data_IF_356529592299
#
_entry.id   IF_356529592299
#
_cell.length_a   1.000
_cell.length_b   1.000
_cell.length_c   1.000
_cell.angle_alpha   90.00
_cell.angle_beta   90.00
_cell.angle_gamma   90.00
#
_symmetry.space_group_name_H-M   'P 1'
#
loop_
_entity.id
_entity.type
_entity.pdbx_description
1 polymer ?
#
# COMPACT_ATOMS: atom_id res chain seq x y z
N UNK A 1 -5.50 -43.32 26.10
CA UNK A 1 -5.12 -42.92 24.50
C UNK A 1 -5.48 -41.78 24.59
N UNK A 2 -4.50 -40.57 23.63
CA UNK A 2 -4.47 -39.58 23.55
C UNK A 2 -5.16 -39.49 21.75
N UNK A 3 -5.24 -38.61 21.07
CA UNK A 3 -5.30 -38.04 19.76
C UNK A 3 -6.27 -38.25 18.80
N UNK A 4 -7.09 -37.81 17.92
CA UNK A 4 -6.93 -36.80 17.76
C UNK A 4 -8.14 -35.57 17.30
N UNK A 5 -7.73 -34.05 17.29
CA UNK A 5 -8.21 -33.26 16.96
C UNK A 5 -6.99 -32.17 16.29
N UNK A 6 -6.10 -32.12 15.36
CA UNK A 6 -5.25 -31.31 14.89
C UNK A 6 -6.24 -29.62 14.16
N UNK A 7 -5.17 -28.81 13.96
CA UNK A 7 -6.34 -27.24 13.67
C UNK A 7 -6.56 -27.54 12.40
N UNK A 8 -7.26 -27.84 12.03
CA UNK A 8 -8.71 -27.44 10.49
C UNK A 8 -9.02 -26.48 10.15
N UNK A 9 -8.72 -25.18 11.29
CA UNK A 9 -8.98 -23.89 11.06
C UNK A 9 -8.04 -22.90 10.31
N UNK A 10 -6.65 -23.10 10.58
CA UNK A 10 -5.85 -22.05 10.27
C UNK A 10 -5.09 -22.39 8.78
N UNK A 11 -5.08 -22.79 8.07
CA UNK A 11 -4.79 -23.06 6.58
C UNK A 11 -5.88 -21.79 5.48
N UNK A 12 -7.07 -22.25 5.82
CA UNK A 12 -8.14 -21.33 5.32
C UNK A 12 -7.97 -19.68 5.75
N UNK A 13 -7.55 -19.14 6.79
CA UNK A 13 -7.57 -17.69 7.43
C UNK A 13 -6.34 -17.44 7.05
N UNK A 14 -5.48 -18.07 6.61
CA UNK A 14 -3.75 -17.80 6.11
C UNK A 14 -4.10 -17.64 4.78
N UNK A 15 -4.65 -18.38 3.48
CA UNK A 15 -4.87 -18.07 2.12
C UNK A 15 -5.58 -16.93 1.72
N UNK A 16 -6.71 -16.35 2.92
CA UNK A 16 -7.69 -15.65 2.71
C UNK A 16 -6.52 -14.06 3.13
N UNK A 17 -5.57 -14.31 3.58
CA UNK A 17 -4.83 -12.96 4.24
C UNK A 17 -4.06 -12.79 2.81
N UNK A 18 -3.13 -14.13 2.51
CA UNK A 18 -2.57 -13.76 1.11
C UNK A 18 -3.50 -13.24 -0.19
N UNK A 19 -4.59 -13.82 -0.27
CA UNK A 19 -5.83 -13.13 -0.84
C UNK A 19 -6.44 -11.69 -1.28
N UNK A 20 -5.64 -11.13 0.16
CA UNK A 20 -5.69 -9.80 0.61
C UNK A 20 -4.90 -9.40 0.17
N UNK A 21 -3.46 -9.49 0.45
CA UNK A 21 -2.46 -8.71 0.06
C UNK A 21 -1.67 -8.82 -1.87
N UNK A 22 -2.15 -10.44 -2.02
CA UNK A 22 -1.97 -10.51 -3.25
C UNK A 22 -2.03 -9.15 -4.88
N UNK A 23 -3.19 -8.61 -4.52
CA UNK A 23 -3.56 -7.52 -5.46
C UNK A 23 -2.56 -6.64 -5.39
N UNK A 24 -2.09 -5.93 -3.84
CA UNK A 24 -1.38 -4.93 -3.65
C UNK A 24 -0.09 -4.90 -4.30
N UNK A 25 0.52 -5.89 -4.89
CA UNK A 25 1.56 -5.84 -6.06
C UNK A 25 1.60 -5.12 -6.98
N UNK A 26 0.06 -4.72 -7.77
CA UNK A 26 -0.48 -3.65 -9.25
C UNK A 26 0.05 -2.64 -8.35
N UNK A 27 0.51 -1.84 -7.46
CA UNK A 27 0.34 -0.50 -6.82
C UNK A 27 2.06 0.04 -7.55
N UNK A 28 2.59 -1.24 -7.94
CA UNK A 28 4.28 -0.83 -8.43
C UNK A 28 3.75 -0.16 -9.56
N UNK A 29 2.88 -1.03 -10.44
CA UNK A 29 2.53 -0.30 -11.87
C UNK A 29 1.64 0.74 -12.22
N UNK A 30 1.48 1.17 -11.02
CA UNK A 30 0.38 2.84 -11.13
C UNK A 30 1.54 3.63 -10.58
N UNK A 31 1.49 5.09 -11.95
CA UNK A 31 2.51 6.16 -11.89
C UNK A 31 1.81 7.38 -10.91
N UNK A 32 2.04 8.00 -10.71
CA UNK A 32 1.83 9.38 -9.79
C UNK A 32 2.21 10.47 -11.09
N UNK A 33 1.43 11.32 -10.80
CA UNK A 33 1.63 12.76 -11.30
C UNK A 33 3.13 12.96 -10.78
N UNK A 34 3.65 12.72 -9.98
CA UNK A 34 4.93 13.35 -9.46
C UNK A 34 6.38 12.38 -10.40
N UNK A 35 7.17 12.98 -10.34
CA UNK A 35 8.41 12.33 -10.87
C UNK A 35 9.42 11.56 -9.60
N UNK A 36 9.76 10.65 -9.69
CA UNK A 36 10.71 9.71 -8.65
C UNK A 36 12.02 10.04 -9.33
N UNK A 37 12.32 10.44 -10.38
CA UNK A 37 13.65 10.49 -11.26
C UNK A 37 13.77 11.79 -11.98
N UNK A 38 14.44 12.28 -12.52
CA UNK A 38 14.03 13.31 -13.88
C UNK A 38 13.68 12.63 -15.06
N UNK A 39 13.27 11.10 -14.86
CA UNK A 39 13.24 10.47 -16.20
C UNK A 39 11.91 9.65 -15.94
N UNK A 40 11.60 9.26 -14.85
CA UNK A 40 10.94 8.27 -14.17
C UNK A 40 9.63 8.77 -13.20
N UNK A 41 8.30 8.27 -13.41
CA UNK A 41 7.25 8.79 -12.65
C UNK A 41 7.52 7.65 -11.56
N UNK A 42 7.08 8.45 -10.43
CA UNK A 42 7.06 7.66 -8.70
C UNK A 42 5.71 6.54 -9.07
N UNK A 43 6.00 5.61 -8.67
CA UNK A 43 4.87 4.56 -8.68
C UNK A 43 4.03 4.57 -6.77
N UNK A 44 2.38 3.82 -6.85
CA UNK A 44 2.19 4.44 -5.70
C UNK A 44 2.38 3.55 -4.24
N UNK A 45 3.36 2.67 -4.93
CA UNK A 45 4.41 1.65 -4.10
C UNK A 45 5.42 2.45 -3.23
N UNK A 46 6.17 3.01 -4.26
CA UNK A 46 7.32 4.21 -4.09
C UNK A 46 6.91 4.60 -2.88
N UNK A 47 5.68 5.60 -3.40
CA UNK A 47 5.33 7.05 -2.49
C UNK A 47 4.69 6.66 -1.42
N UNK A 48 3.76 5.03 -1.03
CA UNK A 48 3.42 4.69 0.01
C UNK A 48 4.89 4.39 1.23
N UNK A 49 5.65 3.77 0.43
CA UNK A 49 6.94 3.45 1.34
C UNK A 49 7.86 4.87 1.62
N UNK A 50 7.78 5.69 0.80
CA UNK A 50 8.50 6.51 1.09
C UNK A 50 7.93 7.95 2.04
N UNK A 51 6.83 7.70 2.08
CA UNK A 51 5.87 8.32 3.02
C UNK A 51 5.92 7.57 4.84
N UNK A 52 5.90 6.17 4.72
CA UNK A 52 6.03 5.28 5.74
C UNK A 52 7.48 5.78 6.23
N UNK A 53 8.74 5.68 5.87
CA UNK A 53 10.02 6.43 5.94
C UNK A 53 10.29 7.84 6.88
N UNK A 54 9.55 8.51 6.03
CA UNK A 54 9.59 9.86 6.50
C UNK A 54 8.72 9.61 8.13
N UNK A 55 7.78 9.32 8.05
CA UNK A 55 6.70 9.18 9.05
C UNK A 55 7.84 8.38 10.30
N UNK A 56 8.69 7.47 10.02
CA UNK A 56 9.49 6.52 10.86
C UNK A 56 10.31 6.94 11.24
N UNK A 57 11.38 7.83 10.73
CA UNK A 57 12.68 8.46 10.83
C UNK A 57 12.02 9.87 11.58
N UNK A 58 10.88 10.25 11.41
CA UNK A 58 10.60 11.95 11.62
C UNK A 58 9.63 11.68 13.28
N UNK A 59 9.68 10.40 13.15
CA UNK A 59 8.66 9.95 14.56
C UNK A 59 8.63 11.08 15.84
N UNK A 60 9.54 11.32 16.52
CA UNK A 60 9.95 11.71 17.38
C UNK A 60 10.07 13.88 16.84
N UNK A 61 10.18 14.25 16.34
CA UNK A 61 9.86 15.35 15.85
C UNK A 61 8.51 15.83 15.64
N UNK A 62 7.70 15.09 15.56
CA UNK A 62 6.17 15.17 15.09
C UNK A 62 5.80 15.32 16.15
N UNK A 63 6.40 13.97 17.21
CA UNK A 63 5.61 14.24 19.13
C UNK A 63 6.00 15.22 19.17
N UNK A 64 7.20 15.98 18.98
CA UNK A 64 7.63 17.03 19.67
C UNK A 64 6.95 18.40 19.17
N UNK A 65 6.89 18.35 17.76
CA UNK A 65 5.74 19.13 17.60
C UNK A 65 4.08 19.27 17.52
N UNK A 66 3.28 18.29 17.54
CA UNK A 66 2.14 17.67 17.99
C UNK A 66 1.77 17.99 19.51
N UNK A 67 2.97 18.20 20.34
CA UNK A 67 2.84 18.43 21.92
C UNK A 67 2.17 17.06 22.83
N UNK A 68 2.43 16.04 22.11
CA UNK A 68 1.55 14.89 22.51
C UNK A 68 2.10 13.20 21.72
N UNK A 69 1.96 12.23 22.29
CA UNK A 69 2.41 11.17 21.45
C UNK A 69 1.43 10.57 20.32
N UNK A 70 2.71 10.36 19.58
CA UNK A 70 1.67 9.66 18.34
C UNK A 70 2.12 7.97 18.02
N UNK A 71 1.02 7.03 17.86
CA UNK A 71 1.34 5.79 17.68
C UNK A 71 2.04 5.54 16.34
N UNK A 72 3.07 5.10 16.67
CA UNK A 72 4.18 4.94 15.37
C UNK A 72 3.95 3.99 14.46
N UNK A 73 2.75 2.59 14.98
CA UNK A 73 2.52 1.48 14.71
C UNK A 73 1.09 1.75 13.78
N UNK A 74 0.65 2.44 14.24
CA UNK A 74 -1.20 2.95 13.49
C UNK A 74 -0.66 4.07 12.23
N UNK A 75 0.77 4.98 12.64
CA UNK A 75 0.85 5.92 11.52
C UNK A 75 1.42 5.14 10.10
N UNK A 76 2.65 4.21 10.30
CA UNK A 76 3.05 3.47 9.54
C UNK A 76 2.00 2.58 9.14
N UNK A 77 0.65 2.19 9.61
CA UNK A 77 -0.48 1.43 8.89
C UNK A 77 -0.99 2.25 8.11
N UNK A 78 -1.07 3.75 8.55
CA UNK A 78 -2.12 4.95 7.71
C UNK A 78 -1.04 4.94 6.17
N UNK A 79 0.30 5.09 6.39
CA UNK A 79 0.99 5.59 5.55
C UNK A 79 1.04 4.34 4.30
N UNK A 80 0.95 2.96 4.89
CA UNK A 80 1.09 1.85 3.98
C UNK A 80 -0.27 1.54 3.35
N UNK A 81 -1.52 2.00 3.67
CA UNK A 81 -2.69 1.59 3.28
C UNK A 81 -3.11 2.89 2.58
N UNK A 82 -2.86 3.97 2.57
CA UNK A 82 -3.46 5.36 2.31
C UNK A 82 -3.84 5.42 0.65
N UNK A 83 -3.14 5.21 0.19
CA UNK A 83 -3.21 5.16 -1.64
C UNK A 83 -3.81 3.61 -1.98
N UNK A 84 -4.35 2.56 -0.92
CA UNK A 84 -4.51 0.99 -1.47
C UNK A 84 -5.79 1.56 -2.70
N UNK A 85 -6.42 2.49 -2.22
CA UNK A 85 -7.71 2.32 -3.38
C UNK A 85 -7.36 2.92 -4.31
N UNK A 86 -6.54 3.64 -4.57
CA UNK A 86 -5.83 4.01 -6.06
C UNK A 86 -5.55 3.03 -7.28
N UNK A 87 -5.43 1.45 -6.92
CA UNK A 87 -5.86 0.02 -7.67
C UNK A 87 -7.39 0.30 -8.11
N UNK A 88 -8.23 1.03 -7.83
CA UNK A 88 -9.18 0.84 -8.40
C UNK A 88 -9.85 2.16 -9.42
N UNK A 89 -8.63 2.79 -9.74
CA UNK A 89 -8.34 3.62 -10.58
C UNK A 89 -8.68 3.33 -12.10
N UNK A 90 -8.56 2.42 -12.58
CA UNK A 90 -7.88 1.58 -14.02
C UNK A 90 -9.39 1.25 -14.79
N UNK A 91 -10.42 1.48 -14.15
CA UNK A 91 -11.89 1.59 -14.98
C UNK A 91 -11.85 3.58 -15.66
N UNK A 92 -11.24 3.19 -16.79
CA UNK A 92 -11.80 4.69 -17.59
C UNK A 92 -10.57 5.42 -18.72
N UNK A 93 -9.62 4.29 -18.77
CA UNK A 93 -8.69 4.55 -20.20
C UNK A 93 -8.40 3.43 -21.43
N UNK A 94 -9.96 2.73 -21.74
CA UNK A 94 -10.14 2.25 -22.45
C UNK A 94 -10.82 2.79 -23.92
N UNK A 95 -9.35 3.08 -24.88
CA UNK A 95 -9.76 3.20 -26.44
C UNK A 95 -10.66 3.88 -26.93
N UNK A 96 -9.76 5.44 -27.17
CA UNK A 96 -10.81 5.38 -28.59
C UNK A 96 -9.12 5.98 -29.42
N UNK A 97 -9.04 4.65 -30.48
CA UNK A 97 -8.53 4.84 -31.81
C UNK A 97 -8.84 5.46 -32.66
N UNK A 98 -8.07 6.20 -33.30
CA UNK A 98 -7.87 6.66 -34.64
C UNK A 98 -9.05 6.52 -35.63
N UNK A 99 -9.60 7.59 -35.99
CA UNK A 99 -10.28 7.62 -37.36
C UNK A 99 -9.98 8.80 -37.74
N UNK A 100 -8.97 9.28 -38.79
CA UNK A 100 -8.47 8.90 -39.86
C UNK A 100 -9.84 9.45 -40.86
N UNK A 101 -9.81 10.72 -41.66
CA UNK A 101 -9.82 11.50 -42.82
C UNK A 101 -10.42 12.87 -42.63
#
# INVERSE_FOLDING_TARGET
MSEMNGPHGAAGDRRRLFDFIAPTARLREIERANNATAERKESVAEHSWHLAMVSWILHAEFEREAGQRLDLTKMLKLCLMHDLAERRGERGRGGAGRRGR
#
